data_IF_445810429506
#
_entry.id   IF_445810429506
#
_cell.length_a   1.000
_cell.length_b   1.000
_cell.length_c   1.000
_cell.angle_alpha   90.00
_cell.angle_beta   90.00
_cell.angle_gamma   90.00
#
_symmetry.space_group_name_H-M   'P 1'
#
loop_
_entity.id
_entity.type
_entity.pdbx_description
1 polymer ?
#
# COMPACT_ATOMS: atom_id res chain seq x y z
N UNK A 1 -4.16 7.60 2.68
CA UNK A 1 -4.61 6.81 3.28
C UNK A 1 -3.45 6.53 4.26
N UNK A 2 -3.51 6.24 5.57
CA UNK A 2 -2.49 5.60 6.70
C UNK A 2 -2.20 4.07 6.72
N UNK A 3 -1.78 3.59 6.41
CA UNK A 3 -1.15 1.95 6.94
C UNK A 3 -0.58 2.03 8.07
N UNK A 4 -1.08 1.51 8.99
CA UNK A 4 -0.23 0.64 10.45
C UNK A 4 -0.70 -0.43 10.97
N UNK A 5 0.56 -0.29 11.26
CA UNK A 5 0.80 -2.67 11.59
C UNK A 5 0.42 -2.68 13.06
N UNK A 6 -0.33 -1.27 14.00
CA UNK A 6 -1.13 -1.36 15.38
C UNK A 6 -1.80 -0.49 15.50
N UNK A 7 -3.04 -0.86 15.82
CA UNK A 7 -4.46 0.15 16.15
C UNK A 7 -4.16 1.18 16.95
N UNK A 8 -2.68 1.17 17.94
CA UNK A 8 -2.52 2.40 18.82
C UNK A 8 -1.73 3.92 17.87
N UNK A 9 -0.99 3.05 16.52
CA UNK A 9 -0.29 4.13 15.55
C UNK A 9 -1.16 5.13 15.37
N UNK A 10 -2.61 4.79 14.99
CA UNK A 10 -3.66 5.45 14.22
C UNK A 10 -4.02 6.36 15.80
N UNK A 11 -3.78 5.96 16.67
CA UNK A 11 -4.21 6.94 17.99
C UNK A 11 -3.38 8.20 18.15
N UNK A 12 -2.19 7.71 18.03
CA UNK A 12 -1.11 8.41 18.01
C UNK A 12 -1.21 9.89 17.35
N UNK A 13 -1.23 9.33 15.74
CA UNK A 13 -1.62 10.38 14.71
C UNK A 13 -2.75 11.38 14.79
N UNK A 14 -4.20 10.87 15.29
CA UNK A 14 -5.15 11.66 16.12
C UNK A 14 -4.43 12.73 17.04
N UNK A 15 -4.03 12.04 18.43
CA UNK A 15 -3.33 12.85 19.09
C UNK A 15 -2.76 14.04 18.59
N UNK A 16 -1.47 13.41 17.77
CA UNK A 16 -0.45 14.53 17.31
C UNK A 16 -1.22 16.03 16.33
N UNK A 17 -2.38 15.44 15.54
CA UNK A 17 -2.94 16.42 15.00
C UNK A 17 -4.08 17.46 15.56
N UNK A 18 -4.41 16.45 16.70
CA UNK A 18 -5.72 17.65 17.36
C UNK A 18 -4.46 18.15 18.63
N UNK A 19 -3.31 18.15 18.61
CA UNK A 19 -2.28 18.47 19.55
C UNK A 19 -1.78 19.78 18.75
N UNK A 20 -1.14 19.43 17.81
CA UNK A 20 -0.14 20.42 16.95
C UNK A 20 -1.35 21.25 15.86
N UNK A 21 -2.08 20.54 15.50
CA UNK A 21 -3.24 21.64 14.31
C UNK A 21 -4.23 22.32 15.14
N UNK A 22 -4.80 21.23 16.07
CA UNK A 22 -6.53 22.20 16.41
C UNK A 22 -7.37 21.46 15.91
N UNK A 23 -7.02 20.24 14.78
CA UNK A 23 -8.22 19.64 13.90
C UNK A 23 -8.74 18.24 14.52
N UNK A 24 -9.98 18.57 14.16
CA UNK A 24 -10.65 17.08 14.56
C UNK A 24 -10.85 16.58 13.33
N UNK A 25 -9.98 15.24 13.74
CA UNK A 25 -9.88 14.58 12.78
C UNK A 25 -10.83 13.28 12.51
N UNK A 26 -11.55 13.01 11.97
CA UNK A 26 -12.57 11.41 11.21
C UNK A 26 -11.36 10.36 11.26
N UNK A 27 -11.36 8.69 11.47
CA UNK A 27 -10.73 8.08 10.83
C UNK A 27 -12.21 6.85 10.31
N UNK A 28 -12.14 6.74 8.99
CA UNK A 28 -12.99 5.44 8.40
C UNK A 28 -12.31 4.69 8.46
N UNK A 29 -12.49 3.30 8.89
CA UNK A 29 -11.28 2.21 8.24
C UNK A 29 -12.12 1.54 7.10
N UNK A 30 -11.04 1.26 6.27
CA UNK A 30 -10.96 0.22 5.24
C UNK A 30 -11.15 -0.64 4.90
N UNK A 31 -11.62 -1.42 4.36
CA UNK A 31 -11.95 -3.53 4.37
C UNK A 31 -10.78 -3.61 3.67
N UNK A 32 -9.63 -3.13 4.14
CA UNK A 32 -8.28 -3.81 3.35
C UNK A 32 -7.04 -3.99 5.38
N UNK A 33 -6.87 -5.38 4.93
CA UNK A 33 -5.94 -5.74 6.30
C UNK A 33 -4.57 -6.25 5.58
N UNK A 34 -4.55 -5.98 4.08
CA UNK A 34 -3.12 -6.88 3.26
C UNK A 34 -2.45 -5.32 2.63
N UNK A 35 -1.50 -5.30 3.04
CA UNK A 35 -0.80 -4.53 1.39
C UNK A 35 0.69 -5.03 1.09
N UNK A 36 0.39 -4.82 -0.07
CA UNK A 36 1.59 -5.91 -0.88
C UNK A 36 2.74 -3.99 -1.53
N UNK A 37 3.96 -4.67 -2.06
CA UNK A 37 4.49 -3.21 -2.79
C UNK A 37 4.41 -4.25 -4.39
N UNK A 38 4.21 -3.82 -5.27
CA UNK A 38 4.47 -4.82 -6.67
C UNK A 38 6.05 -4.29 -6.64
N UNK A 39 6.77 -5.56 -6.76
CA UNK A 39 8.05 -5.37 -7.41
C UNK A 39 8.18 -5.33 -8.76
N UNK A 40 8.97 -4.68 -9.39
CA UNK A 40 8.47 -4.58 -11.09
C UNK A 40 7.91 -3.25 -11.60
N UNK A 41 7.52 -2.61 -10.49
CA UNK A 41 6.57 -1.14 -10.37
C UNK A 41 5.28 -1.70 -11.62
N UNK A 42 5.11 -0.59 -12.14
CA UNK A 42 4.02 0.28 -13.32
C UNK A 42 3.68 -1.30 -14.21
N UNK A 43 4.91 -1.28 -14.83
CA UNK A 43 5.43 -2.21 -15.91
C UNK A 43 4.40 -3.71 -15.57
N UNK A 44 4.88 -4.55 -14.31
CA UNK A 44 4.84 -4.99 -13.83
C UNK A 44 3.54 -5.48 -13.48
N UNK A 45 2.76 -4.56 -13.06
CA UNK A 45 1.04 -4.06 -12.44
C UNK A 45 0.57 -4.30 -14.24
N UNK A 46 0.78 -4.01 -15.05
CA UNK A 46 -0.22 -3.54 -16.55
C UNK A 46 0.21 -5.05 -17.43
N UNK A 47 1.16 -5.42 -17.12
CA UNK A 47 1.08 -7.07 -17.56
C UNK A 47 0.15 -8.16 -16.98
N UNK A 48 0.16 -8.04 -15.84
CA UNK A 48 -0.81 -8.89 -15.13
C UNK A 48 -2.09 -8.26 -15.40
N UNK A 49 -2.13 -7.22 -15.51
CA UNK A 49 -3.33 -6.77 -16.42
C UNK A 49 -4.78 -6.12 -14.74
N UNK A 50 -6.45 -6.69 -15.17
CA UNK A 50 -6.70 -6.40 -14.63
C UNK A 50 -6.92 -7.04 -13.50
N UNK A 51 -6.45 -6.75 -11.91
CA UNK A 51 -6.64 -7.74 -10.88
C UNK A 51 -8.16 -7.62 -10.02
N UNK A 52 -8.85 -8.55 -9.68
CA UNK A 52 -9.66 -8.72 -9.17
C UNK A 52 -9.71 -8.84 -7.37
N UNK A 53 -11.03 -8.27 -7.12
CA UNK A 53 -10.29 -7.57 -5.29
C UNK A 53 -9.35 -7.40 -4.68
N UNK A 54 -8.65 -6.50 -5.59
CA UNK A 54 -7.78 -5.53 -4.87
C UNK A 54 -7.85 -4.27 -5.22
N UNK A 55 -7.59 -3.21 -4.58
CA UNK A 55 -7.27 -1.91 -4.49
C UNK A 55 -5.98 -1.23 -5.54
N UNK A 56 -5.54 -0.76 -6.23
CA UNK A 56 -4.01 -0.26 -6.63
C UNK A 56 -4.10 1.07 -5.84
N UNK A 57 -2.81 1.56 -5.39
CA UNK A 57 -2.69 2.60 -4.96
C UNK A 57 -1.14 3.30 -5.00
N UNK A 58 -0.98 4.42 -4.97
CA UNK A 58 0.52 4.57 -5.15
C UNK A 58 1.08 4.99 -3.37
N UNK A 59 1.84 4.76 -3.30
CA UNK A 59 3.23 4.93 -2.10
C UNK A 59 3.42 6.50 -2.57
N UNK A 60 4.58 6.47 -1.41
CA UNK A 60 4.82 8.11 -1.69
C UNK A 60 5.96 8.78 -2.63
N UNK A 61 6.41 7.14 -3.20
CA UNK A 61 7.40 7.52 -3.74
C UNK A 61 6.57 7.33 -5.59
N UNK A 62 5.30 7.23 -5.74
CA UNK A 62 5.03 6.80 -6.79
C UNK A 62 5.02 5.48 -7.38
N UNK A 63 5.34 4.73 -6.17
CA UNK A 63 5.25 3.13 -6.93
C UNK A 63 3.73 2.09 -6.86
N UNK A 64 3.29 1.64 -7.23
CA UNK A 64 1.91 0.64 -7.12
C UNK A 64 2.18 0.14 -5.77
N UNK A 65 1.18 -0.30 -4.81
CA UNK A 65 0.94 -0.76 -4.18
C UNK A 65 -0.44 -1.66 -4.11
N UNK A 66 -0.55 -2.94 -3.93
CA UNK A 66 -1.82 -2.98 -3.73
C UNK A 66 -2.40 -3.60 -2.51
N UNK A 67 -3.71 -3.43 -2.24
CA UNK A 67 -4.59 -3.45 -0.71
C UNK A 67 -5.88 -4.81 -0.95
N UNK A 68 -5.46 -5.60 -0.28
CA UNK A 68 -6.05 -7.06 -0.36
C UNK A 68 -6.70 -6.81 0.58
N UNK A 69 -8.06 -7.11 0.61
CA UNK A 69 -9.41 -7.53 1.81
C UNK A 69 -8.36 -8.37 2.96
N UNK A 70 -8.24 -9.55 2.61
CA UNK A 70 -7.76 -10.78 3.20
C UNK A 70 -6.57 -11.29 2.27
N UNK A 71 -5.41 -12.35 3.43
CA UNK A 71 -4.22 -12.97 2.57
C UNK A 71 -5.28 -13.94 1.51
N UNK A 72 -6.12 -14.41 1.83
CA UNK A 72 -6.76 -15.25 0.66
C UNK A 72 -7.17 -14.29 -0.73
N UNK A 73 -7.14 -13.19 -0.92
CA UNK A 73 -6.99 -12.72 -2.16
C UNK A 73 -5.45 -12.65 -2.36
N UNK A 74 -5.12 -12.18 -1.69
CA UNK A 74 -3.49 -12.10 -1.99
C UNK A 74 -3.01 -13.47 -2.50
N UNK A 75 -2.99 -14.24 -2.42
CA UNK A 75 -3.14 -15.74 -2.89
C UNK A 75 -3.56 -16.06 -3.96
N UNK A 76 -5.11 -16.09 -4.35
CA UNK A 76 -5.04 -16.02 -5.16
C UNK A 76 -4.96 -14.97 -6.58
N UNK A 77 -3.98 -14.13 -6.57
CA UNK A 77 -3.82 -12.72 -7.13
C UNK A 77 -2.58 -13.77 -7.31
N UNK A 78 -1.73 -14.07 -5.99
CA UNK A 78 -0.56 -14.60 -6.74
C UNK A 78 -0.54 -15.65 -7.61
N UNK A 79 -1.66 -16.48 -7.56
CA UNK A 79 -1.80 -17.75 -8.14
C UNK A 79 -2.07 -17.20 -9.93
N UNK A 80 -3.08 -16.72 -9.65
CA UNK A 80 -3.67 -16.08 -11.31
C UNK A 80 -2.32 -15.22 -11.62
N UNK A 81 -1.82 -14.65 -11.27
CA UNK A 81 -0.38 -14.00 -11.80
C UNK A 81 0.95 -14.23 -10.80
N UNK A 82 1.33 -15.86 -11.45
CA UNK A 82 2.60 -15.54 -10.79
C UNK A 82 3.87 -15.07 -11.52
N UNK A 83 4.14 -14.13 -12.25
CA UNK A 83 4.75 -12.87 -12.76
C UNK A 83 4.76 -11.77 -12.07
N UNK A 84 3.89 -11.60 -11.25
CA UNK A 84 3.18 -10.57 -10.44
C UNK A 84 3.99 -10.50 -8.64
N UNK A 85 5.44 -10.04 -8.79
CA UNK A 85 6.20 -10.44 -7.29
C UNK A 85 5.17 -8.88 -6.31
N UNK A 86 5.23 -9.61 -5.26
CA UNK A 86 4.36 -9.32 -4.03
C UNK A 86 5.24 -9.11 -2.85
N UNK A 87 6.37 -7.73 -2.74
CA UNK A 87 6.68 -7.95 -1.82
C UNK A 87 5.75 -7.46 -0.34
N UNK A 88 6.29 -8.15 1.07
CA UNK A 88 5.80 -7.62 2.43
C UNK A 88 6.30 -6.53 3.02
N UNK A 89 7.53 -5.91 2.23
CA UNK A 89 7.51 -4.53 2.63
C UNK A 89 8.04 -3.48 1.81
N UNK A 90 8.56 -2.53 1.52
CA UNK A 90 8.99 -1.45 0.79
C UNK A 90 10.35 -1.84 -0.40
N UNK A 91 10.48 -1.93 -1.55
CA UNK A 91 11.60 -2.80 -2.03
C UNK A 91 12.38 -1.81 -1.31
N UNK A 92 13.96 -2.10 -0.49
CA UNK A 92 14.50 -0.92 -0.13
C UNK A 92 15.52 -0.27 -1.52
N UNK A 93 15.23 0.79 -2.16
CA UNK A 93 15.93 0.88 -3.31
C UNK A 93 17.25 1.81 -2.68
N UNK A 94 18.20 1.14 -2.52
CA UNK A 94 19.76 1.62 -2.31
C UNK A 94 19.60 2.80 -3.77
N UNK A 95 19.85 3.54 -2.98
CA UNK A 95 20.09 4.98 -3.44
C UNK A 95 19.94 5.11 -5.20
N UNK A 96 18.66 5.33 -5.52
CA UNK A 96 18.25 5.94 -7.28
C UNK A 96 16.98 7.04 -6.20
N UNK A 97 17.90 8.44 -6.71
CA UNK A 97 17.54 9.69 -6.58
C UNK A 97 16.10 9.38 -7.73
N UNK A 98 15.05 10.75 -7.76
CA UNK A 98 13.86 10.18 -8.85
C UNK A 98 14.95 11.63 -9.84
N UNK A 99 15.10 10.81 -11.10
CA UNK A 99 15.77 11.71 -12.00
C UNK A 99 14.46 12.87 -12.10
N UNK A 100 15.15 14.10 -12.23
CA UNK A 100 14.35 15.00 -12.21
C UNK A 100 14.02 15.28 -13.89
N UNK A 101 12.74 15.20 -14.67
CA UNK A 101 12.79 16.07 -15.84
C UNK A 101 11.78 16.66 -15.90
#
# INVERSE_FOLDING_TARGET
>A
ILAAVGQLQFEVVQFRLRNEYGVETRLDMLPYSVARWVAGGWGALEKAGRLFNTVTVKDNWGRPVLLFKNQWNLQQVAEDHPELDLNSSAPVVSGSEPKST
#
